data_IF_941687583780
#
_entry.id   IF_941687583780
#
_cell.length_a   1.000
_cell.length_b   1.000
_cell.length_c   1.000
_cell.angle_alpha   90.00
_cell.angle_beta   90.00
_cell.angle_gamma   90.00
#
_symmetry.space_group_name_H-M   'P 1'
#
loop_
_entity.id
_entity.type
_entity.pdbx_description
1 polymer ?
#
# COMPACT_ATOMS: atom_id res chain seq x y z
N UNK A 1 -29.10 -17.97 -6.53
CA UNK A 1 -28.55 -17.32 -5.18
C UNK A 1 -27.59 -16.61 -4.95
N UNK A 2 -27.49 -15.91 -4.26
CA UNK A 2 -27.33 -14.57 -4.40
C UNK A 2 -25.70 -14.45 -4.68
N UNK A 3 -25.09 -14.11 -6.02
CA UNK A 3 -23.89 -14.19 -6.57
C UNK A 3 -23.11 -13.15 -5.68
N UNK A 4 -23.03 -12.15 -5.74
CA UNK A 4 -22.53 -10.93 -4.15
C UNK A 4 -22.27 -11.90 -2.90
N UNK A 5 -23.33 -12.25 -2.25
CA UNK A 5 -22.92 -13.08 -1.11
C UNK A 5 -21.99 -14.07 -1.15
N UNK A 6 -22.50 -15.46 -2.53
CA UNK A 6 -21.06 -16.01 -2.95
C UNK A 6 -19.71 -15.19 -3.16
N UNK A 7 -19.75 -14.20 -3.76
CA UNK A 7 -18.24 -13.89 -4.19
C UNK A 7 -17.33 -13.39 -2.48
N UNK A 8 -18.06 -12.89 -1.90
CA UNK A 8 -18.01 -12.14 -0.72
C UNK A 8 -17.82 -12.97 0.78
N UNK A 9 -18.13 -14.48 0.65
CA UNK A 9 -18.09 -15.96 1.45
C UNK A 9 -16.50 -16.25 0.66
N UNK A 10 -16.91 -16.33 -0.49
CA UNK A 10 -14.93 -17.41 -1.07
C UNK A 10 -14.21 -16.25 -0.91
N UNK A 11 -13.97 -14.87 -0.62
CA UNK A 11 -12.87 -13.73 -1.03
C UNK A 11 -12.45 -14.05 0.85
N UNK A 12 -13.64 -13.94 1.52
CA UNK A 12 -13.50 -13.73 3.00
C UNK A 12 -12.91 -15.02 3.36
N UNK A 13 -13.36 -16.25 2.60
CA UNK A 13 -12.55 -17.66 3.43
C UNK A 13 -11.15 -18.18 2.67
N UNK A 14 -10.90 -17.22 1.48
CA UNK A 14 -9.44 -17.29 1.13
C UNK A 14 -8.77 -16.68 1.92
N UNK A 15 -8.87 -15.41 2.44
CA UNK A 15 -8.30 -14.59 3.43
C UNK A 15 -7.72 -15.02 4.22
N UNK A 16 -8.81 -15.78 5.24
CA UNK A 16 -8.82 -16.88 6.22
C UNK A 16 -8.24 -18.02 6.38
N UNK A 17 -7.71 -18.13 5.23
CA UNK A 17 -6.81 -19.37 4.60
C UNK A 17 -5.34 -18.76 4.44
N UNK A 18 -4.76 -17.05 4.65
CA UNK A 18 -3.83 -16.30 4.44
C UNK A 18 -3.44 -16.43 3.24
N UNK A 19 -4.25 -16.39 2.46
CA UNK A 19 -4.56 -16.17 0.65
C UNK A 19 -4.39 -14.33 0.93
N UNK A 20 -3.51 -13.94 -0.09
CA UNK A 20 -3.24 -12.40 0.13
C UNK A 20 -4.56 -12.03 -0.83
N UNK A 21 -4.93 -10.64 0.15
CA UNK A 21 -5.97 -10.02 0.14
C UNK A 21 -6.65 -9.56 -1.48
N UNK A 22 -5.31 -9.04 -1.65
CA UNK A 22 -5.56 -9.18 -3.58
C UNK A 22 -6.07 -10.33 -4.30
N UNK A 23 -5.04 -10.99 -4.11
CA UNK A 23 -5.38 -12.27 -4.95
C UNK A 23 -7.25 -12.94 -4.61
N UNK A 24 -7.50 -12.40 -3.38
CA UNK A 24 -8.88 -13.18 -2.54
C UNK A 24 -9.57 -12.34 -3.16
N UNK A 25 -9.62 -11.08 -3.53
CA UNK A 25 -10.30 -9.97 -4.49
C UNK A 25 -10.78 -10.07 -5.28
N UNK A 26 -9.57 -10.70 -6.53
CA UNK A 26 -9.27 -11.41 -7.56
C UNK A 26 -10.14 -12.77 -8.08
N UNK A 27 -10.04 -13.71 -7.30
CA UNK A 27 -10.85 -15.21 -7.39
C UNK A 27 -12.38 -14.09 -6.74
N UNK A 28 -12.73 -13.77 -5.83
CA UNK A 28 -13.83 -13.53 -5.69
C UNK A 28 -14.89 -12.36 -6.74
N UNK A 29 -14.10 -11.65 -7.64
CA UNK A 29 -14.51 -11.08 -8.66
C UNK A 29 -15.07 -12.14 -9.82
N UNK A 30 -14.23 -13.28 -9.65
CA UNK A 30 -14.12 -14.18 -11.25
C UNK A 30 -15.47 -14.63 -10.48
N UNK A 31 -15.59 -15.78 -9.40
CA UNK A 31 -16.79 -16.29 -9.07
C UNK A 31 -17.87 -15.62 -8.96
N UNK A 32 -17.77 -14.54 -7.99
CA UNK A 32 -19.26 -13.46 -8.39
C UNK A 32 -19.83 -13.32 -9.70
N UNK A 33 -19.08 -13.11 -11.12
CA UNK A 33 -19.10 -12.80 -12.39
C UNK A 33 -19.53 -14.09 -12.79
N UNK A 34 -19.19 -15.39 -12.84
CA UNK A 34 -19.24 -16.22 -12.84
C UNK A 34 -20.57 -16.77 -12.57
N UNK A 35 -21.29 -16.86 -11.50
CA UNK A 35 -22.40 -17.29 -10.68
C UNK A 35 -23.33 -15.65 -11.22
N UNK A 36 -22.91 -14.70 -11.14
CA UNK A 36 -23.89 -13.25 -11.65
C UNK A 36 -24.65 -13.99 -13.07
N UNK A 37 -23.67 -14.54 -14.07
CA UNK A 37 -24.23 -14.78 -15.42
C UNK A 37 -23.49 -13.97 -16.57
N UNK A 38 -22.71 -13.40 -16.40
CA UNK A 38 -21.73 -12.44 -16.96
C UNK A 38 -21.01 -12.98 -17.62
N UNK A 39 -20.84 -14.47 -17.74
CA UNK A 39 -20.13 -15.28 -18.37
C UNK A 39 -18.09 -14.58 -18.74
N UNK A 40 -17.09 -15.41 -18.73
CA UNK A 40 -15.93 -15.65 -18.70
C UNK A 40 -15.26 -13.35 -19.22
N UNK A 41 -16.26 -13.37 -20.66
CA UNK A 41 -16.04 -11.64 -21.02
C UNK A 41 -16.53 -11.09 -20.31
N UNK A 42 -17.92 -11.02 -20.02
CA UNK A 42 -18.57 -10.00 -19.06
C UNK A 42 -18.03 -10.11 -18.12
N UNK A 43 -17.00 -10.72 -17.53
CA UNK A 43 -16.87 -10.75 -15.77
C UNK A 43 -15.69 -10.11 -15.93
N UNK A 44 -14.60 -10.44 -16.80
CA UNK A 44 -12.97 -9.53 -17.27
C UNK A 44 -13.62 -8.45 -17.29
N UNK A 45 -14.55 -8.18 -18.40
CA UNK A 45 -14.68 -6.52 -18.50
C UNK A 45 -15.36 -5.67 -16.98
N UNK A 46 -16.18 -6.32 -16.58
CA UNK A 46 -16.67 -5.60 -15.10
C UNK A 46 -15.74 -5.53 -14.62
N UNK A 47 -14.91 -6.43 -14.04
CA UNK A 47 -14.00 -6.23 -13.76
C UNK A 47 -12.64 -5.35 -13.70
N UNK A 48 -12.21 -4.82 -15.17
CA UNK A 48 -11.10 -4.44 -15.32
C UNK A 48 -12.24 -2.82 -15.18
N UNK A 49 -13.09 -3.01 -15.50
CA UNK A 49 -13.97 -1.64 -15.60
C UNK A 49 -13.76 -0.91 -14.07
N UNK A 50 -14.29 -1.89 -13.39
CA UNK A 50 -14.28 -1.43 -11.56
C UNK A 50 -13.38 -1.42 -11.14
N UNK A 51 -11.79 -1.52 -12.09
CA UNK A 51 -10.56 -1.05 -11.50
C UNK A 51 -10.27 0.60 -11.81
N UNK A 52 -10.93 1.26 -13.16
CA UNK A 52 -10.71 1.95 -13.51
C UNK A 52 -9.55 3.39 -13.17
N UNK A 53 -10.23 4.17 -12.78
CA UNK A 53 -9.60 5.28 -12.06
C UNK A 53 -8.79 5.14 -10.69
N UNK A 54 -8.86 3.96 -9.48
CA UNK A 54 -8.21 2.99 -8.45
C UNK A 54 -6.76 2.70 -9.35
N UNK A 55 -7.23 1.86 -10.30
CA UNK A 55 -5.90 1.19 -10.78
C UNK A 55 -4.77 1.87 -11.30
N UNK A 56 -4.99 3.69 -11.89
CA UNK A 56 -3.84 4.46 -11.94
C UNK A 56 -3.41 5.14 -10.10
N UNK A 57 -4.24 5.14 -9.42
CA UNK A 57 -3.99 4.99 -8.33
C UNK A 57 -2.97 3.87 -7.34
N UNK A 58 -3.55 3.06 -7.89
CA UNK A 58 -2.77 1.47 -7.21
C UNK A 58 -1.41 1.53 -7.75
N UNK A 59 -0.89 1.98 -9.41
CA UNK A 59 0.06 1.97 -9.92
C UNK A 59 0.89 3.28 -9.55
N UNK A 60 0.30 4.44 -9.13
CA UNK A 60 1.12 5.38 -8.26
C UNK A 60 1.67 5.03 -7.01
N UNK A 61 1.07 4.36 -6.19
CA UNK A 61 1.15 3.80 -4.89
C UNK A 61 2.39 2.96 -4.84
N UNK A 62 2.51 1.65 -5.86
CA UNK A 62 3.51 1.08 -6.55
C UNK A 62 4.62 1.85 -6.43
N UNK A 63 4.70 2.49 -7.56
CA UNK A 63 5.89 3.24 -7.74
C UNK A 63 6.40 4.49 -7.08
N UNK A 64 5.61 4.95 -5.99
CA UNK A 64 5.93 5.63 -4.46
C UNK A 64 6.44 4.56 -3.99
N UNK A 65 6.46 3.87 -3.65
CA UNK A 65 6.68 2.33 -2.94
C UNK A 65 7.92 1.53 -3.13
N UNK A 66 8.48 1.81 -4.89
CA UNK A 66 9.56 1.17 -5.38
C UNK A 66 10.56 2.57 -5.15
N UNK A 67 10.04 4.12 -5.32
CA UNK A 67 10.99 4.86 -4.72
C UNK A 67 11.45 5.12 -3.85
N UNK A 68 10.55 4.94 -2.70
CA UNK A 68 10.80 4.76 -1.46
C UNK A 68 11.90 4.11 -1.10
N UNK A 69 12.05 2.50 -1.28
CA UNK A 69 12.86 1.21 -1.58
C UNK A 69 14.41 1.93 -2.50
N UNK A 70 13.64 2.50 -2.82
CA UNK A 70 15.01 3.37 -3.80
C UNK A 70 15.99 3.61 -3.53
N UNK A 71 15.45 5.04 -2.69
CA UNK A 71 15.87 6.27 -1.54
C UNK A 71 16.40 5.26 -0.47
N UNK A 72 15.70 4.66 0.18
CA UNK A 72 16.35 3.99 1.33
C UNK A 72 17.74 2.86 1.35
N UNK A 73 17.63 2.43 0.00
CA UNK A 73 19.12 1.71 -0.05
C UNK A 73 19.83 2.68 -1.03
N UNK A 74 20.26 3.78 -0.53
CA UNK A 74 21.36 4.68 -1.17
C UNK A 74 21.35 5.94 0.01
N UNK A 75 20.96 5.19 1.16
CA UNK A 75 21.77 5.74 2.74
C UNK A 75 21.43 7.38 2.50
N UNK A 76 20.89 8.31 1.88
CA UNK A 76 20.15 9.48 1.76
C UNK A 76 19.73 9.98 3.15
N UNK A 77 18.61 8.74 3.65
CA UNK A 77 17.81 8.84 4.54
C UNK A 77 18.82 9.20 6.24
N UNK A 78 19.46 8.23 5.86
CA UNK A 78 20.40 8.01 7.16
C UNK A 78 21.73 9.25 7.39
N UNK A 79 22.39 10.24 6.15
CA UNK A 79 22.64 11.28 5.97
C UNK A 79 21.89 12.36 6.79
N UNK A 80 20.23 12.32 6.06
CA UNK A 80 19.59 13.48 6.77
C UNK A 80 19.44 13.02 8.05
N UNK A 81 19.44 12.06 8.63
CA UNK A 81 19.01 12.02 9.96
C UNK A 81 20.30 12.83 10.89
N UNK A 82 21.42 12.45 10.48
CA UNK A 82 22.65 12.65 11.25
C UNK A 82 22.68 14.31 11.01
N UNK A 83 22.25 15.27 10.28
CA UNK A 83 22.68 16.03 9.91
C UNK A 83 21.86 17.02 10.86
N UNK A 84 20.36 16.13 10.85
CA UNK A 84 19.72 16.96 11.76
C UNK A 84 20.05 16.59 13.57
N UNK A 85 20.31 15.61 13.69
CA UNK A 85 20.92 15.30 14.96
C UNK A 85 21.74 16.32 15.38
N UNK A 86 22.62 16.78 14.63
CA UNK A 86 23.81 17.42 14.88
C UNK A 86 23.34 18.98 14.92
N UNK A 87 22.22 19.28 14.24
CA UNK A 87 21.68 20.62 14.27
C UNK A 87 20.80 21.19 15.18
N UNK A 88 20.31 19.92 15.95
CA UNK A 88 19.44 19.96 17.39
C UNK A 88 20.25 19.62 18.56
N UNK A 89 21.49 18.96 18.21
CA UNK A 89 22.79 18.76 19.53
C UNK A 89 23.16 20.16 19.60
N UNK A 90 23.44 21.32 18.85
CA UNK A 90 24.28 22.11 18.72
C UNK A 90 23.38 23.23 19.37
N UNK A 91 22.17 23.50 19.45
CA UNK A 91 21.32 24.15 20.20
C UNK A 91 21.06 23.79 21.48
N UNK A 92 21.31 22.46 21.92
CA UNK A 92 21.44 22.26 23.80
C UNK A 92 22.78 22.75 24.24
N UNK A 93 24.10 22.50 22.98
CA UNK A 93 25.72 23.05 23.83
C UNK A 93 25.61 24.45 23.65
N UNK A 94 24.76 25.45 22.88
CA UNK A 94 24.89 26.52 23.07
C UNK A 94 24.39 27.49 23.96
N UNK A 95 23.64 26.44 24.55
CA UNK A 95 23.04 26.83 26.15
C UNK A 95 23.78 26.94 27.05
N UNK A 96 23.99 25.62 27.36
CA UNK A 96 24.95 25.52 28.26
C UNK A 96 26.60 26.37 28.92
N UNK A 97 27.15 26.56 27.32
CA UNK A 97 28.18 27.62 27.08
C UNK A 97 28.14 29.35 27.59
N UNK A 98 27.07 29.79 27.55
CA UNK A 98 26.23 30.71 28.16
C UNK A 98 26.52 30.91 30.04
N UNK A 99 25.85 29.48 30.75
CA UNK A 99 25.76 29.48 32.31
C UNK A 99 27.51 29.42 32.35
N UNK A 100 28.19 29.17 31.67
CA UNK A 100 29.87 28.53 32.55
C UNK A 100 30.38 29.82 32.31
N UNK A 101 29.99 30.56 31.74
CA UNK A 101 30.99 32.12 31.68
C UNK A 101 30.39 33.44 32.50
N UNK A 102 29.19 33.01 33.63
CA UNK A 102 29.21 33.59 34.82
C UNK A 102 29.72 33.05 35.76
#
# INVERSE_FOLDING_TARGET
MNAVLAAVVVMLVLSLVRVHVVLALAVGAIVGGLLGGLGIEGTISTFSDGLGGSASVALSYALLGAFAVAIARTGLPELMVERVIKLVGRSGDSRKKVYQKL
#
